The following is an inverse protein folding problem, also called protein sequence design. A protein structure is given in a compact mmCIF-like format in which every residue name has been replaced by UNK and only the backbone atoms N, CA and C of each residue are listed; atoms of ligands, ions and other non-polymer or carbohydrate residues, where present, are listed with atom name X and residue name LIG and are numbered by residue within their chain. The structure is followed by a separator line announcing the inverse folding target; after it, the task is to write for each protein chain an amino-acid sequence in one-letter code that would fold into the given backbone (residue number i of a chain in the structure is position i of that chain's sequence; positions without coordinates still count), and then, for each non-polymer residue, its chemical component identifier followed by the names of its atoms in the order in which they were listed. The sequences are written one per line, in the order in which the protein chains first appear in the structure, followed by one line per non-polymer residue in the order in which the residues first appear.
data_IF_096990740450
#
_entry.id   IF_096990740450
#
_cell.length_a   1.000
_cell.length_b   1.000
_cell.length_c   1.000
_cell.angle_alpha   90.00
_cell.angle_beta   90.00
_cell.angle_gamma   90.00
#
_symmetry.space_group_name_H-M   'P 1'
#
loop_
_entity.id
_entity.type
_entity.pdbx_description
1 polymer ?
#
# COMPACT_ATOMS: atom_id res chain seq x y z
N UNK A 1 -0.54 9.98 -6.71
CA UNK A 1 -1.55 9.24 -7.23
C UNK A 1 -2.59 8.59 -6.89
N UNK A 2 -2.72 9.04 -5.23
CA UNK A 2 -3.61 8.34 -4.43
C UNK A 2 -4.10 7.04 -4.77
N UNK A 3 -5.38 5.99 -4.07
CA UNK A 3 -5.91 4.89 -5.15
C UNK A 3 -7.49 5.32 -5.50
N UNK A 4 -7.14 6.57 -6.15
CA UNK A 4 -8.98 7.12 -5.93
C UNK A 4 -8.54 8.25 -7.12
N UNK A 5 -7.30 8.40 -7.64
CA UNK A 5 -6.71 9.62 -8.22
C UNK A 5 -7.81 9.21 -9.48
N UNK A 6 -8.65 10.31 -10.02
CA UNK A 6 -9.30 10.05 -11.52
C UNK A 6 -8.43 10.52 -12.81
N UNK A 7 -7.56 10.93 -12.53
CA UNK A 7 -6.35 10.86 -13.59
C UNK A 7 -5.00 10.54 -13.32
N UNK A 8 -5.26 9.11 -13.41
CA UNK A 8 -3.71 7.91 -13.23
C UNK A 8 -3.08 8.32 -14.57
N UNK A 9 -2.28 9.76 -14.45
CA UNK A 9 -1.25 9.87 -15.29
C UNK A 9 -0.43 8.31 -15.09
N UNK A 10 -0.62 7.73 -16.22
CA UNK A 10 0.72 6.88 -16.52
C UNK A 10 1.84 7.55 -15.20
N UNK A 11 2.16 6.62 -14.23
CA UNK A 11 3.64 7.54 -13.84
C UNK A 11 4.48 6.92 -14.76
N UNK A 12 4.62 7.50 -16.06
CA UNK A 12 5.17 8.21 -17.71
C UNK A 12 6.54 7.94 -17.01
N UNK A 13 7.29 6.85 -16.87
CA UNK A 13 8.53 7.22 -16.15
C UNK A 13 9.33 7.50 -17.62
N UNK A 14 8.82 7.73 -19.12
CA UNK A 14 9.48 8.33 -20.05
C UNK A 14 9.22 9.66 -20.24
N UNK A 15 8.31 10.33 -19.12
CA UNK A 15 8.15 12.08 -19.16
C UNK A 15 9.56 13.09 -18.62
N UNK A 16 9.60 13.69 -19.80
CA UNK A 16 11.04 14.66 -19.89
C UNK A 16 11.21 15.33 -18.21
N UNK A 17 12.54 15.50 -17.48
CA UNK A 17 12.08 16.11 -16.39
C UNK A 17 11.59 17.10 -16.03
N UNK A 18 9.99 17.38 -15.93
CA UNK A 18 9.25 18.05 -15.11
C UNK A 18 9.56 18.80 -13.88
N UNK A 19 10.75 20.13 -13.19
CA UNK A 19 11.06 20.45 -12.57
C UNK A 19 10.18 20.63 -11.08
N UNK A 20 10.85 19.67 -10.13
CA UNK A 20 10.45 19.96 -8.71
C UNK A 20 10.70 18.56 -8.25
N UNK A 21 11.73 18.35 -7.45
CA UNK A 21 12.01 16.94 -7.23
C UNK A 21 13.48 16.60 -7.90
N UNK A 22 14.43 15.67 -7.22
CA UNK A 22 16.03 15.35 -7.50
C UNK A 22 15.95 14.49 -8.66
N UNK A 23 17.08 14.84 -9.62
CA UNK A 23 16.91 14.18 -11.06
C UNK A 23 16.64 12.67 -11.44
N UNK A 24 17.39 12.09 -10.31
CA UNK A 24 17.21 10.38 -9.76
C UNK A 24 15.70 10.06 -9.29
N UNK A 25 15.00 10.95 -8.36
CA UNK A 25 14.01 10.74 -7.48
C UNK A 25 14.27 10.24 -6.15
N UNK A 26 15.88 10.28 -5.47
CA UNK A 26 16.24 10.02 -4.50
C UNK A 26 17.19 10.70 -4.09
N UNK A 27 17.79 11.28 -2.73
CA UNK A 27 18.98 11.53 -2.24
C UNK A 27 20.12 10.02 -1.93
N UNK A 28 21.01 10.37 -2.20
CA UNK A 28 22.20 9.14 -1.13
C UNK A 28 22.69 10.33 -0.41
N UNK A 29 22.68 9.57 0.75
CA UNK A 29 23.05 9.83 2.21
C UNK A 29 23.96 8.65 2.30
N UNK A 30 25.30 9.24 2.79
CA UNK A 30 26.26 8.07 3.32
C UNK A 30 25.62 7.76 4.80
N UNK A 31 25.70 6.24 5.12
CA UNK A 31 25.36 5.64 6.55
C UNK A 31 26.41 5.60 6.68
N UNK A 32 26.90 5.14 8.14
CA UNK A 32 28.08 4.42 8.83
C UNK A 32 28.52 3.24 7.88
N UNK A 33 28.02 2.06 7.53
CA UNK A 33 28.75 0.87 6.40
C UNK A 33 28.33 1.12 5.11
N UNK A 34 27.08 1.52 4.92
CA UNK A 34 25.93 1.90 3.77
C UNK A 34 25.49 2.93 2.89
N UNK A 35 25.61 3.23 1.81
CA UNK A 35 24.99 4.33 1.24
C UNK A 35 23.32 4.22 0.91
N UNK A 36 22.82 5.10 1.74
CA UNK A 36 20.88 5.01 2.04
C UNK A 36 20.68 6.05 0.91
N UNK A 37 19.58 5.52 0.13
CA UNK A 37 18.65 6.51 -0.26
C UNK A 37 17.27 6.67 0.23
N UNK A 38 17.28 7.93 0.44
CA UNK A 38 16.25 8.65 1.35
C UNK A 38 15.05 9.36 -0.28
N UNK A 39 14.18 9.16 0.16
CA UNK A 39 12.30 8.94 -0.80
C UNK A 39 12.09 10.47 -0.17
N UNK A 40 12.28 11.43 -1.08
CA UNK A 40 11.35 12.40 -0.63
C UNK A 40 9.68 12.24 -1.15
N UNK A 41 8.60 12.34 -0.21
CA UNK A 41 7.39 11.97 -0.34
C UNK A 41 6.85 13.12 -1.32
N UNK A 42 5.58 12.60 -2.19
CA UNK A 42 4.62 13.55 -2.79
C UNK A 42 3.47 13.97 -2.25
N UNK A 43 2.87 15.10 -2.04
CA UNK A 43 1.43 15.27 -1.39
C UNK A 43 0.19 14.91 -2.29
N UNK A 44 -0.66 13.84 -2.01
CA UNK A 44 -1.61 13.56 -2.83
C UNK A 44 -2.80 13.55 -2.33
N UNK A 45 -4.61 14.28 -2.93
CA UNK A 45 -5.41 13.95 -2.10
C UNK A 45 -6.45 12.48 -2.18
N UNK A 46 -6.21 11.73 -1.18
CA UNK A 46 -7.13 10.49 -0.85
C UNK A 46 -8.24 10.55 -1.26
N UNK A 47 -9.16 10.83 -2.45
CA UNK A 47 -10.51 11.23 -3.19
C UNK A 47 -10.97 12.09 -3.31
N UNK A 48 -10.16 12.10 -4.63
CA UNK A 48 -10.37 13.50 -5.30
C UNK A 48 -10.43 15.05 -4.33
N UNK A 49 -10.00 16.23 -5.35
CA UNK A 49 -9.53 17.53 -4.60
C UNK A 49 -9.78 18.04 -3.22
N UNK A 50 -11.13 17.18 -2.52
CA UNK A 50 -11.26 17.80 -1.28
C UNK A 50 -11.36 16.66 -0.23
N UNK A 51 -10.09 15.37 -0.21
CA UNK A 51 -10.04 14.57 0.30
C UNK A 51 -9.09 15.07 1.00
N UNK A 52 -8.78 14.10 1.99
CA UNK A 52 -7.38 14.25 3.46
C UNK A 52 -6.18 13.82 2.05
N UNK A 53 -4.74 14.90 2.56
CA UNK A 53 -4.04 14.95 2.25
C UNK A 53 -2.88 13.89 2.45
N UNK A 54 -2.48 12.55 1.76
CA UNK A 54 -1.54 12.13 2.32
C UNK A 54 -0.23 12.39 1.69
N UNK A 55 1.01 11.78 2.31
CA UNK A 55 2.62 11.74 1.30
C UNK A 55 2.68 10.39 1.23
N UNK A 56 2.59 10.15 -0.21
CA UNK A 56 3.35 9.07 -1.15
C UNK A 56 5.03 9.08 -1.06
N UNK A 57 5.47 7.88 -0.49
CA UNK A 57 6.94 7.32 -1.27
C UNK A 57 7.27 6.34 -1.76
N UNK A 58 5.95 5.31 -2.02
CA UNK A 58 6.18 4.46 -3.50
C UNK A 58 4.95 4.21 -3.73
N UNK A 59 4.67 4.05 -4.40
CA UNK A 59 5.73 3.76 -5.88
C UNK A 59 6.07 5.12 -6.35
N UNK A 60 7.52 5.29 -6.68
CA UNK A 60 7.83 6.49 -7.61
C UNK A 60 8.45 6.15 -8.59
N UNK A 61 9.47 7.13 -9.38
CA UNK A 61 10.15 6.19 -10.69
C UNK A 61 11.62 6.12 -9.92
N UNK A 62 12.26 6.61 -8.66
CA UNK A 62 13.22 6.28 -8.31
C UNK A 62 13.36 4.83 -7.51
N UNK A 63 12.11 4.15 -7.28
CA UNK A 63 12.03 3.34 -6.22
C UNK A 63 10.14 2.68 -6.25
N UNK A 64 10.06 1.70 -7.22
CA UNK A 64 8.25 1.04 -7.49
C UNK A 64 8.19 0.00 -6.24
N UNK A 65 9.15 -0.83 -5.36
CA UNK A 65 9.08 -1.43 -4.58
C UNK A 65 10.25 -1.87 -3.86
N UNK A 66 9.61 -2.16 -2.52
CA UNK A 66 10.63 -2.79 -1.21
C UNK A 66 10.44 -4.24 -1.43
N UNK A 67 10.95 -4.86 -1.82
CA UNK A 67 10.34 -6.65 -1.60
C UNK A 67 9.39 -6.52 -2.59
N UNK A 68 8.25 -7.10 -1.64
CA UNK A 68 6.60 -7.43 -2.42
C UNK A 68 5.81 -6.03 -2.35
N UNK A 69 6.32 -4.52 -1.26
CA UNK A 69 5.81 -3.73 -1.03
C UNK A 69 5.84 -2.75 -2.60
N UNK A 70 4.33 -2.60 -2.99
CA UNK A 70 4.62 -1.82 -4.03
C UNK A 70 3.84 -0.34 -3.53
N UNK A 71 3.26 -0.05 -2.35
CA UNK A 71 2.34 1.36 -2.11
C UNK A 71 2.85 1.32 -0.79
N UNK A 72 2.97 2.50 -0.42
CA UNK A 72 3.23 3.29 1.23
C UNK A 72 2.79 5.09 1.07
N UNK A 73 1.49 4.92 1.19
CA UNK A 73 0.60 6.25 1.70
C UNK A 73 1.06 6.70 3.12
N UNK A 74 1.43 7.26 3.84
CA UNK A 74 1.51 8.19 4.80
C UNK A 74 0.74 8.98 5.25
N UNK A 75 -0.53 9.22 6.33
CA UNK A 75 -1.38 10.53 6.69
C UNK A 75 -1.42 10.84 8.21
N UNK A 76 -2.16 12.32 8.32
CA UNK A 76 -1.63 12.52 9.60
C UNK A 76 -0.31 13.26 10.03
N UNK A 77 -0.58 13.29 11.36
CA UNK A 77 -1.50 13.77 12.35
C UNK A 77 -2.57 14.62 12.14
N UNK A 78 -3.48 14.42 11.58
CA UNK A 78 -4.50 15.11 11.25
C UNK A 78 -6.14 15.66 12.01
N UNK A 79 -6.38 16.75 12.23
CA UNK A 79 -7.30 17.18 12.83
C UNK A 79 -8.15 17.05 12.17
N UNK A 80 -9.34 16.15 12.27
CA UNK A 80 -10.33 15.23 11.42
C UNK A 80 -11.58 16.00 11.12
N UNK A 81 -11.43 16.93 12.72
CA UNK A 81 -12.82 17.51 12.70
C UNK A 81 -12.45 18.66 12.17
N UNK A 82 -11.72 19.36 11.29
CA UNK A 82 -11.21 20.42 10.91
C UNK A 82 -11.34 19.98 9.25
N UNK A 83 -10.41 19.09 9.25
CA UNK A 83 -10.07 18.56 7.52
C UNK A 83 -11.55 17.28 6.71
N UNK A 84 -12.47 17.31 8.09
CA UNK A 84 -13.52 16.18 7.55
C UNK A 84 -13.02 14.85 7.63
N UNK A 85 -11.81 14.34 7.71
CA UNK A 85 -11.39 13.23 7.69
C UNK A 85 -11.06 12.07 6.38
N UNK A 86 -11.02 10.65 6.99
CA UNK A 86 -10.93 9.72 5.48
C UNK A 86 -12.20 9.79 5.57
N UNK A 87 -12.30 9.44 3.88
CA UNK A 87 -13.68 9.35 3.27
C UNK A 87 -13.34 8.41 1.51
N UNK A 88 -13.37 7.38 1.71
CA UNK A 88 -13.10 6.31 0.75
C UNK A 88 -14.02 5.90 0.12
N UNK A 89 -14.94 6.29 -0.56
CA UNK A 89 -15.54 5.40 -1.15
C UNK A 89 -15.68 4.19 -1.89
N UNK A 90 -16.62 3.04 -2.05
CA UNK A 90 -16.12 1.66 -2.60
C UNK A 90 -15.81 1.70 -4.12
N UNK A 91 -14.44 1.28 -3.91
CA UNK A 91 -13.36 1.31 -5.00
C UNK A 91 -12.76 -0.58 -5.09
N UNK A 92 -12.23 -0.44 -6.08
CA UNK A 92 -12.02 -2.37 -5.97
C UNK A 92 -10.76 -2.39 -6.12
N UNK A 93 -9.85 -3.25 -5.81
CA UNK A 93 -8.72 -3.60 -5.94
C UNK A 93 -8.58 -5.52 -6.38
N UNK A 94 -7.37 -5.56 -7.07
CA UNK A 94 -6.93 -6.76 -7.75
C UNK A 94 -5.52 -7.24 -7.91
N UNK A 95 -5.10 -8.33 -7.10
CA UNK A 95 -3.71 -8.85 -7.52
C UNK A 95 -2.90 -8.18 -6.53
N UNK A 96 -3.08 -7.94 -4.90
CA UNK A 96 -2.67 -7.26 -3.73
C UNK A 96 -3.62 -7.32 -3.36
N UNK A 97 -2.79 -7.44 -1.87
CA UNK A 97 -2.94 -6.73 -0.48
C UNK A 97 -3.07 -5.46 -0.21
N UNK A 98 -3.77 -5.11 0.44
CA UNK A 98 -3.70 -3.59 1.72
C UNK A 98 -3.66 -3.88 2.93
N UNK A 99 -2.66 -2.77 3.24
CA UNK A 99 -2.45 -3.03 4.72
C UNK A 99 -2.56 -1.74 5.64
N UNK A 100 -3.78 -1.77 6.37
CA UNK A 100 -3.81 -0.44 7.26
C UNK A 100 -3.14 -0.43 8.53
N UNK A 101 -2.38 0.60 9.45
CA UNK A 101 -2.12 0.33 10.41
C UNK A 101 -2.38 2.00 11.18
N UNK A 102 -2.63 2.03 12.19
CA UNK A 102 -2.82 3.31 12.81
C UNK A 102 -1.85 3.83 13.90
N UNK A 103 -1.73 4.97 13.69
CA UNK A 103 -0.64 5.56 15.07
C UNK A 103 -1.68 6.44 16.40
N UNK A 104 -2.76 6.51 15.66
CA UNK A 104 -4.17 7.37 16.07
C UNK A 104 -5.18 7.55 15.52
N UNK A 105 -6.79 7.53 15.93
CA UNK A 105 -7.46 7.87 15.31
C UNK A 105 -7.98 6.37 14.94
N UNK A 106 -9.69 6.00 14.43
CA UNK A 106 -10.35 4.71 14.27
C UNK A 106 -10.81 5.10 12.33
N UNK A 107 -10.67 3.60 11.96
CA UNK A 107 -11.46 3.53 10.90
C UNK A 107 -12.24 2.48 10.72
N UNK A 108 -13.45 2.48 10.13
CA UNK A 108 -14.26 1.56 9.54
C UNK A 108 -14.07 1.16 8.21
N UNK A 109 -13.83 0.17 7.81
CA UNK A 109 -13.11 -0.59 6.90
C UNK A 109 -14.94 -2.13 6.23
N UNK A 110 -15.17 -1.85 5.32
CA UNK A 110 -16.14 -2.02 4.87
C UNK A 110 -15.79 -2.74 3.66
N UNK A 111 -15.86 -4.38 3.28
CA UNK A 111 -15.77 -4.92 1.76
C UNK A 111 -17.03 -5.85 1.16
N UNK A 112 -16.88 -6.03 0.05
CA UNK A 112 -17.88 -7.17 -0.86
C UNK A 112 -17.30 -8.49 -0.13
N UNK A 113 -16.38 -9.07 0.19
CA UNK A 113 -16.18 -10.33 0.69
C UNK A 113 -17.33 -10.46 2.15
N UNK A 114 -18.00 -9.28 2.47
CA UNK A 114 -18.87 -9.54 3.52
C UNK A 114 -17.96 -9.12 4.75
N UNK A 115 -16.93 -8.81 5.12
CA UNK A 115 -16.14 -8.03 6.08
C UNK A 115 -16.81 -6.94 6.24
N UNK A 116 -16.45 -6.35 7.70
CA UNK A 116 -16.44 -5.17 8.55
C UNK A 116 -15.70 -5.34 9.19
N UNK A 117 -14.54 -4.28 9.35
CA UNK A 117 -13.50 -4.29 10.84
C UNK A 117 -13.58 -2.80 11.08
N UNK A 118 -13.14 -2.80 12.43
CA UNK A 118 -12.62 -1.13 13.35
C UNK A 118 -11.34 -1.53 12.95
N UNK A 119 -10.24 -0.61 12.53
CA UNK A 119 -9.09 -0.61 12.20
C UNK A 119 -8.72 0.81 14.18
N UNK A 120 -7.60 0.05 14.11
CA UNK A 120 -7.04 0.49 15.52
C UNK A 120 -5.44 0.84 15.63
N UNK A 121 -5.23 1.82 16.91
CA UNK A 121 -3.76 1.84 16.40
C UNK A 121 -2.98 0.13 17.19
N UNK A 122 -2.23 -0.05 16.52
CA UNK A 122 -1.42 -1.26 16.99
C UNK A 122 -1.85 -2.45 16.31
N UNK A 123 -3.21 -2.10 15.91
CA UNK A 123 -3.84 -2.91 15.02
C UNK A 123 -3.26 -3.09 13.68
N UNK A 124 -3.10 -4.42 12.63
CA UNK A 124 -3.05 -4.44 11.02
C UNK A 124 -4.20 -4.92 10.87
N UNK A 125 -4.45 -4.27 9.92
CA UNK A 125 -5.74 -4.94 9.28
C UNK A 125 -5.25 -5.10 7.78
N UNK A 126 -5.39 -6.31 7.33
CA UNK A 126 -4.59 -6.95 5.91
C UNK A 126 -5.84 -7.11 5.28
N UNK A 127 -5.93 -6.58 3.95
CA UNK A 127 -7.50 -7.08 2.86
C UNK A 127 -6.85 -7.53 1.85
N UNK A 128 -6.86 -9.04 1.98
CA UNK A 128 -6.48 -9.81 0.75
C UNK A 128 -7.74 -9.32 0.11
N UNK A 129 -7.53 -8.60 -1.30
CA UNK A 129 -7.99 -8.67 -2.52
C UNK A 129 -7.95 -9.73 -3.48
N UNK A 130 -7.28 -10.96 -3.44
CA UNK A 130 -7.32 -11.71 -4.25
C UNK A 130 -7.23 -11.70 -6.00
N UNK A 131 -8.63 -12.17 -6.58
CA UNK A 131 -9.35 -12.07 -7.61
C UNK A 131 -9.64 -10.69 -7.81
N UNK A 132 -10.27 -10.40 -6.89
CA UNK A 132 -11.35 -9.16 -6.84
C UNK A 132 -12.04 -8.92 -5.81
N UNK A 133 -11.81 -7.85 -5.04
CA UNK A 133 -12.96 -6.81 -3.51
C UNK A 133 -13.42 -5.89 -4.64
N UNK A 134 -14.30 -5.40 -3.35
CA UNK A 134 -14.14 -3.51 -3.07
C UNK A 134 -15.10 -3.22 -2.20
N UNK A 135 -13.95 -2.40 -1.45
CA UNK A 135 -13.73 -1.83 0.13
C UNK A 135 -14.66 -0.22 -0.25
N UNK A 136 -14.65 0.16 1.16
CA UNK A 136 -14.97 1.89 1.18
C UNK A 136 -13.96 1.65 3.00
N UNK A 137 -13.54 2.74 3.15
CA UNK A 137 -12.50 3.18 4.54
C UNK A 137 -13.35 4.29 4.69
N UNK A 138 -13.60 4.41 6.02
CA UNK A 138 -14.14 5.82 6.72
C UNK A 138 -13.96 6.19 7.89
N UNK A 139 -13.43 7.48 8.41
CA UNK A 139 -12.97 7.36 9.63
C UNK A 139 -14.65 7.99 10.75
N UNK A 140 -14.12 7.18 12.02
CA UNK A 140 -15.28 6.91 12.53
C UNK A 140 -15.82 8.54 13.17
N UNK A 141 -17.04 8.60 13.81
CA UNK A 141 -17.73 9.48 14.12
C UNK A 141 -16.99 10.33 15.10
N UNK A 142 -16.56 9.31 16.53
CA UNK A 142 -15.66 9.52 17.41
C UNK A 142 -14.17 9.93 17.16
N UNK A 143 -13.74 9.67 15.94
CA UNK A 143 -11.77 10.22 15.80
C UNK A 143 -11.95 11.74 15.39
N UNK A 144 -11.13 12.14 16.15
CA UNK A 144 -10.96 14.01 16.11
C UNK A 144 -9.40 13.68 15.61
N UNK A 145 -8.43 12.82 15.70
CA UNK A 145 -7.42 12.63 14.83
C UNK A 145 -6.99 11.72 14.37
N UNK A 146 -6.73 11.64 13.08
CA UNK A 146 -6.39 10.45 12.26
C UNK A 146 -4.70 10.66 11.80
N UNK A 147 -4.23 9.50 11.98
CA UNK A 147 -2.66 9.24 11.96
C UNK A 147 -2.47 7.72 11.55
N UNK A 148 -1.83 7.90 10.30
CA UNK A 148 -1.19 6.12 10.06
C UNK A 148 -0.87 6.05 8.64
N UNK A 149 -0.66 4.45 8.17
CA UNK A 149 0.27 4.46 6.85
C UNK A 149 -0.84 3.19 6.51
N UNK A 150 -1.21 3.75 4.91
CA UNK A 150 -1.58 2.40 4.23
C UNK A 150 -0.42 1.91 3.04
N UNK A 151 -0.46 0.60 3.04
CA UNK A 151 0.63 -0.03 2.35
C UNK A 151 -0.04 -1.36 1.40
N UNK A 152 0.55 -1.16 0.52
CA UNK A 152 0.29 -2.05 -0.16
C UNK A 152 1.24 -3.46 -0.69
N UNK A 153 0.74 -4.82 -0.52
CA UNK A 153 1.69 -5.49 -1.50
C UNK A 153 1.05 -6.40 -2.47
N UNK A 154 2.39 -6.45 -3.58
CA UNK A 154 1.58 -7.16 -4.87
C UNK A 154 2.24 -8.80 -4.46
N UNK A 155 0.85 -9.40 -4.77
CA UNK A 155 1.19 -11.14 -4.96
C UNK A 155 1.74 -11.19 -5.83
N UNK A 156 2.67 -12.61 -5.47
CA UNK A 156 3.57 -13.52 -6.37
C UNK A 156 2.49 -14.11 -7.36
N UNK A 157 2.87 -14.04 -8.49
CA UNK A 157 1.58 -14.59 -9.98
C UNK A 157 0.71 -15.82 -9.43
N UNK A 158 1.33 -16.76 -8.68
CA UNK A 158 0.93 -18.07 -8.20
C UNK A 158 -0.37 -17.90 -7.35
N UNK A 159 -0.42 -16.48 -6.54
CA UNK A 159 -1.45 -16.20 -5.56
C UNK A 159 -2.28 -15.22 -6.07
N UNK A 160 -2.42 -14.59 -7.01
CA UNK A 160 -3.06 -13.55 -7.31
C UNK A 160 -4.30 -13.71 -7.21
N UNK A 161 -4.88 -14.82 -8.07
CA UNK A 161 -6.78 -15.16 -8.20
C UNK A 161 -7.20 -16.41 -7.10
N UNK A 162 -6.44 -16.08 -5.24
CA UNK A 162 -7.36 -16.56 -4.34
C UNK A 162 -8.50 -16.11 -4.35
N UNK A 163 -9.39 -16.58 -3.55
CA UNK A 163 -10.43 -15.77 -2.59
C UNK A 163 -9.88 -14.72 -1.59
N UNK A 164 -10.84 -13.30 -1.70
CA UNK A 164 -10.60 -12.46 -0.98
C UNK A 164 -11.01 -12.61 0.36
N UNK A 165 -10.29 -12.29 1.59
CA UNK A 165 -10.46 -12.54 3.26
C UNK A 165 -9.85 -10.82 3.81
N UNK A 166 -10.34 -11.12 5.09
CA UNK A 166 -9.71 -10.06 5.98
C UNK A 166 -9.10 -10.72 6.68
N UNK A 167 -8.05 -10.25 7.37
CA UNK A 167 -6.68 -10.43 8.33
C UNK A 167 -6.76 -9.21 9.62
N UNK A 168 -7.40 -9.45 10.63
CA UNK A 168 -7.17 -8.44 11.87
C UNK A 168 -6.23 -9.34 12.52
N UNK A 169 -5.28 -8.07 12.89
CA UNK A 169 -4.49 -8.58 14.20
C UNK A 169 -3.83 -7.55 15.15
N UNK A 170 -4.08 -7.53 16.61
CA UNK A 170 -3.29 -6.80 17.31
C UNK A 170 -1.93 -7.18 17.86
N UNK A 171 -1.24 -6.27 17.15
CA UNK A 171 0.31 -6.53 17.21
C UNK A 171 0.83 -7.06 18.61
N UNK A 172 1.61 -8.00 19.03
CA UNK A 172 2.64 -8.15 20.54
C UNK A 172 3.07 -6.89 20.27
N UNK A 173 3.40 -5.62 21.75
CA UNK A 173 4.20 -5.48 22.02
C UNK A 173 5.48 -5.80 22.58
N UNK A 174 6.60 -5.63 21.82
CA UNK A 174 7.91 -5.90 22.98
C UNK A 174 8.74 -4.67 23.23
N UNK A 175 9.46 -4.15 24.25
CA UNK A 175 10.76 -3.82 24.91
C UNK A 175 11.73 -4.23 24.92
N UNK A 176 12.68 -3.37 24.80
CA UNK A 176 14.46 -3.17 25.24
C UNK A 176 14.48 -1.81 26.12
N UNK A 177 15.80 -1.50 25.85
CA UNK A 177 16.38 -0.38 27.07
C UNK A 177 16.14 0.96 26.06
N UNK A 178 15.29 1.67 26.43
CA UNK A 178 14.55 3.23 25.65
C UNK A 178 14.10 2.93 24.19
N UNK A 179 13.36 1.60 24.11
CA UNK A 179 12.76 1.11 22.95
C UNK A 179 11.77 0.29 23.25
N UNK A 180 10.72 0.37 22.14
CA UNK A 180 9.65 -0.37 22.43
C UNK A 180 8.96 -0.72 20.49
N UNK A 181 8.51 -1.81 20.55
CA UNK A 181 7.89 -1.98 18.90
C UNK A 181 6.56 -2.69 19.20
N UNK A 182 6.14 -2.89 17.64
CA UNK A 182 4.95 -3.55 17.57
C UNK A 182 5.28 -4.58 16.33
N UNK A 183 5.07 -6.05 15.65
CA UNK A 183 5.56 -6.73 14.66
C UNK A 183 4.32 -6.78 14.25
N UNK A 184 3.75 -5.92 13.18
CA UNK A 184 2.48 -5.83 12.13
C UNK A 184 2.92 -7.40 11.23
N UNK A 185 3.55 -7.16 10.60
CA UNK A 185 3.66 -8.34 10.06
C UNK A 185 5.26 -9.02 9.78
N UNK A 186 5.43 -10.48 9.56
CA UNK A 186 6.94 -10.97 10.06
C UNK A 186 7.23 -11.34 11.15
N UNK A 187 8.53 -11.80 11.19
CA UNK A 187 9.27 -11.93 12.46
C UNK A 187 10.21 -11.21 12.55
N UNK A 188 10.90 -9.84 13.74
CA UNK A 188 11.54 -9.11 14.00
C UNK A 188 11.65 -8.97 15.09
N UNK A 189 12.81 -8.73 16.21
CA UNK A 189 13.43 -8.05 17.11
C UNK A 189 12.54 -9.90 18.09
N UNK A 190 12.51 -10.91 17.94
CA UNK A 190 12.38 -12.21 18.73
C UNK A 190 10.77 -12.68 18.59
N UNK A 191 10.03 -11.68 18.18
CA UNK A 191 8.72 -11.92 17.75
C UNK A 191 8.29 -11.96 16.56
N UNK A 192 7.25 -13.08 16.08
CA UNK A 192 6.57 -13.37 15.03
C UNK A 192 4.96 -12.90 14.96
N UNK A 193 4.78 -12.32 14.11
CA UNK A 193 3.30 -11.71 13.25
C UNK A 193 2.73 -13.18 13.15
N UNK A 194 1.66 -13.34 13.31
CA UNK A 194 0.72 -14.40 13.15
C UNK A 194 -0.02 -13.98 12.26
N UNK A 195 0.22 -13.03 10.92
CA UNK A 195 -0.63 -12.42 10.19
C UNK A 195 0.26 -13.31 8.45
N UNK A 196 -0.51 -14.22 7.74
CA UNK A 196 -0.23 -14.91 6.76
C UNK A 196 0.00 -13.87 5.68
N UNK A 197 1.11 -13.99 4.86
CA UNK A 197 1.36 -13.42 3.81
C UNK A 197 1.92 -13.97 2.80
N UNK A 198 1.37 -13.97 1.26
CA UNK A 198 1.92 -14.71 0.23
C UNK A 198 3.72 -14.87 -0.10
N UNK A 199 4.16 -13.61 0.04
CA UNK A 199 5.85 -13.35 0.25
C UNK A 199 6.02 -13.06 1.73
N UNK A 200 7.46 -13.31 1.93
CA UNK A 200 8.18 -13.18 3.01
C UNK A 200 8.73 -11.41 3.35
N UNK A 201 7.43 -11.37 4.43
CA UNK A 201 7.80 -9.62 4.71
C UNK A 201 8.00 -9.42 6.19
N UNK A 202 8.06 -8.44 6.10
CA UNK A 202 8.12 -7.65 7.80
C UNK A 202 7.96 -6.10 7.57
N UNK A 203 7.02 -5.52 8.71
CA UNK A 203 6.62 -4.45 8.95
C UNK A 203 6.52 -4.41 10.78
N UNK A 204 7.14 -3.25 11.20
CA UNK A 204 6.55 -3.24 12.79
C UNK A 204 6.67 -1.22 12.63
N UNK A 205 6.25 -0.89 13.13
CA UNK A 205 6.29 0.10 14.59
C UNK A 205 7.24 0.03 15.67
N UNK A 206 7.91 1.37 15.66
CA UNK A 206 9.00 1.40 15.88
C UNK A 206 9.58 2.53 17.00
N UNK A 207 9.26 2.41 17.96
CA UNK A 207 9.36 4.04 19.44
C UNK A 207 10.67 3.80 19.70
N UNK A 208 11.82 4.93 19.88
CA UNK A 208 12.86 5.03 20.31
C UNK A 208 12.56 6.45 21.71
N UNK A 209 12.72 6.17 23.58
CA UNK A 209 13.51 7.21 23.63
C UNK A 209 14.28 8.22 23.17
N UNK A 210 14.62 9.25 23.85
CA UNK A 210 15.84 10.11 23.05
C UNK A 210 17.22 9.23 23.87
N UNK A 211 18.46 9.81 22.93
CA UNK A 211 19.48 9.00 22.78
C UNK A 211 19.69 7.34 23.18
N UNK A 212 18.48 6.81 21.88
CA UNK A 212 18.66 5.35 22.09
C UNK A 212 19.34 4.96 21.04
N UNK A 213 19.68 3.54 20.56
CA UNK A 213 19.87 2.94 19.64
C UNK A 213 19.75 1.85 19.48
N UNK A 214 18.83 1.34 18.53
CA UNK A 214 18.15 0.00 18.37
C UNK A 214 19.43 -0.45 17.31
N UNK A 215 19.59 -2.15 17.09
CA UNK A 215 20.05 -2.76 16.73
C UNK A 215 19.21 -3.65 16.06
N UNK A 216 18.91 -4.17 15.12
CA UNK A 216 17.85 -4.64 14.55
C UNK A 216 19.14 -6.17 13.82
N UNK A 217 18.70 -7.31 14.05
CA UNK A 217 19.12 -8.54 12.87
C UNK A 217 17.92 -8.64 12.04
N UNK A 218 18.52 -8.28 10.74
CA UNK A 218 17.54 -8.81 9.65
C UNK A 218 17.95 -10.20 8.12
N UNK A 219 17.28 -10.40 8.03
CA UNK A 219 17.71 -11.57 6.57
C UNK A 219 18.24 -10.80 5.94
N UNK A 220 19.06 -10.85 5.00
CA UNK A 220 20.17 -10.40 4.22
C UNK A 220 19.46 -10.34 2.70
N UNK A 221 18.86 -11.46 2.21
CA UNK A 221 17.71 -12.01 1.34
C UNK A 221 16.93 -10.57 1.31
N UNK A 222 16.36 -9.60 2.04
CA UNK A 222 15.63 -8.85 2.54
C UNK A 222 15.91 -7.26 1.07
N UNK A 223 14.74 -6.37 1.26
CA UNK A 223 15.38 -5.11 1.16
C UNK A 223 14.84 -4.31 2.11
N UNK A 224 14.77 -3.02 2.45
CA UNK A 224 14.11 -2.52 3.96
C UNK A 224 13.80 -0.91 3.60
N UNK A 225 12.93 -0.94 4.05
CA UNK A 225 12.62 0.73 3.91
C UNK A 225 11.95 1.12 5.55
N UNK A 226 12.57 2.75 5.72
CA UNK A 226 12.14 3.39 7.02
C UNK A 226 11.37 4.46 7.00
N UNK A 227 10.58 4.57 7.27
CA UNK A 227 9.26 5.78 7.40
C UNK A 227 9.52 6.31 8.65
N UNK A 228 10.72 7.69 8.34
CA UNK A 228 9.69 8.63 9.74
C UNK A 228 8.84 9.17 10.08
N UNK A 229 8.23 8.84 11.40
CA UNK A 229 6.91 9.39 11.47
C UNK A 229 7.06 10.48 12.64
N UNK A 230 6.41 11.89 12.55
CA UNK A 230 6.14 12.75 12.87
C UNK A 230 8.05 13.31 13.47
N UNK A 231 9.02 12.94 13.37
CA UNK A 231 10.62 12.98 13.54
C UNK A 231 11.26 13.13 12.51
N UNK A 232 12.36 13.57 12.92
CA UNK A 232 13.48 12.97 12.20
C UNK A 232 14.41 11.41 12.52
N UNK A 233 14.73 11.01 11.92
CA UNK A 233 15.14 9.53 12.16
C UNK A 233 16.87 9.71 12.00
N UNK A 234 17.43 8.39 12.50
CA UNK A 234 19.27 8.34 11.80
C UNK A 234 19.02 6.66 11.47
N UNK A 235 18.75 6.18 10.28
CA UNK A 235 18.71 5.23 9.69
C UNK A 235 20.34 4.73 9.36
N UNK A 236 20.79 3.72 9.75
CA UNK A 236 21.86 3.28 9.49
C UNK A 236 22.76 4.38 9.59
N UNK A 237 22.91 5.21 10.05
CA UNK A 237 23.67 6.84 9.89
C UNK A 237 23.62 7.85 9.32
N UNK A 238 22.37 7.46 8.22
CA UNK A 238 21.82 8.64 7.47
C UNK A 238 20.65 9.24 8.12
N UNK A 239 20.51 10.18 7.68
CA UNK A 239 19.70 11.20 8.68
C UNK A 239 18.01 10.66 7.26
N UNK A 240 16.99 10.83 7.80
CA UNK A 240 15.95 10.54 7.48
C UNK A 240 14.90 11.88 7.77
N UNK A 241 14.63 12.24 7.22
CA UNK A 241 13.28 13.69 7.69
C UNK A 241 12.39 12.93 7.89
N UNK A 242 11.68 13.90 8.39
CA UNK A 242 10.19 13.51 8.49
C UNK A 242 9.11 13.30 7.34
N UNK A 243 8.47 11.97 7.25
CA UNK A 243 7.61 11.53 6.05
C UNK A 243 8.86 11.60 4.86
N UNK A 244 9.79 11.15 5.28
CA UNK A 244 10.91 10.56 4.06
C UNK A 244 11.19 8.90 4.49
N UNK A 245 11.13 8.21 3.59
CA UNK A 245 11.61 6.85 3.35
C UNK A 245 12.96 6.24 3.10
N UNK A 246 13.54 6.21 4.01
CA UNK A 246 15.29 5.16 3.53
C UNK A 246 14.93 4.13 3.44
N UNK A 247 15.54 3.93 2.42
CA UNK A 247 16.09 2.86 1.95
C UNK A 247 17.13 2.00 1.56
N UNK A 248 16.92 0.57 1.71
CA UNK A 248 18.31 -0.05 1.55
C UNK A 248 18.24 -1.40 0.69
N UNK A 249 19.10 -1.86 -0.12
CA UNK A 249 18.38 -3.18 -0.79
C UNK A 249 18.92 -4.51 0.07
N UNK A 250 18.74 -5.30 -0.75
CA UNK A 250 19.25 -6.30 -0.38
C UNK A 250 21.37 -6.36 0.03
N UNK A 251 21.24 -7.96 1.10
CA UNK A 251 23.05 -7.82 1.40
C UNK A 251 23.39 -7.21 2.62
N UNK A 252 22.34 -6.49 3.32
CA UNK A 252 22.65 -5.84 5.12
C UNK A 252 21.58 -7.15 5.85
N UNK A 253 22.29 -7.52 6.74
CA UNK A 253 22.46 -8.21 7.80
C UNK A 253 21.58 -7.36 9.12
N UNK A 254 22.09 -6.65 9.42
CA UNK A 254 21.65 -5.64 10.38
C UNK A 254 21.44 -4.16 10.74
N UNK A 255 20.11 -3.57 10.83
CA UNK A 255 19.89 -1.92 10.48
C UNK A 255 20.23 -1.55 12.29
N UNK A 256 20.63 -0.43 12.06
CA UNK A 256 20.52 0.46 12.99
C UNK A 256 19.26 1.28 12.58
N UNK A 257 18.99 2.30 14.38
CA UNK A 257 18.26 3.02 13.99
C UNK A 257 18.20 3.58 15.24
N UNK A 258 18.62 5.26 15.20
CA UNK A 258 18.91 5.88 16.58
C UNK A 258 17.74 6.82 16.62
N UNK A 259 17.63 7.42 18.03
CA UNK A 259 17.42 8.86 18.42
C UNK A 259 18.38 9.81 18.50
N UNK A 260 18.57 11.15 18.13
CA UNK A 260 19.24 12.24 18.83
C UNK A 260 18.36 12.50 19.97
N UNK A 261 17.78 13.59 20.54
CA UNK A 261 17.92 14.84 21.73
C UNK A 261 15.90 14.35 22.06
N UNK A 262 15.21 14.10 20.33
CA UNK A 262 14.05 13.92 20.56
C UNK A 262 14.00 12.52 20.15
N UNK A 263 12.43 11.99 21.22
CA UNK A 263 11.92 10.53 20.86
C UNK A 263 11.69 10.29 19.57
N UNK A 264 12.01 9.50 19.16
CA UNK A 264 11.09 9.15 17.67
C UNK A 264 10.42 7.85 17.62
N UNK A 265 9.06 8.09 16.56
CA UNK A 265 8.47 6.93 15.92
C UNK A 265 8.57 6.30 14.53
N UNK A 266 9.27 5.27 13.72
CA UNK A 266 9.28 4.90 12.23
C UNK A 266 8.26 3.60 12.15
N UNK A 267 7.90 3.67 11.13
CA UNK A 267 7.71 2.15 10.22
C UNK A 267 8.86 2.01 9.73
N UNK A 268 9.36 0.35 9.87
CA UNK A 268 10.28 0.04 9.49
C UNK A 268 9.62 -1.44 8.41
N UNK A 269 9.66 -1.20 7.13
CA UNK A 269 9.31 -2.60 6.22
C UNK A 269 10.35 -2.86 5.87
N UNK A 270 9.83 -4.58 4.83
CA UNK A 270 10.93 -4.94 4.56
C UNK A 270 10.42 -6.20 3.52
N UNK A 271 11.62 -7.17 2.93
CA UNK A 271 10.53 -8.54 2.54
C UNK A 271 11.58 -8.66 1.51
N UNK A 272 11.35 -10.05 1.06
CA UNK A 272 12.18 -10.37 -0.27
C UNK A 272 11.63 -9.74 -1.36
N UNK A 273 12.64 -9.86 -2.45
CA UNK A 273 12.54 -8.96 -3.55
C UNK A 273 11.43 -10.04 -4.45
N UNK A 274 10.16 -9.63 -4.86
CA UNK A 274 8.92 -10.14 -5.45
C UNK A 274 9.92 -11.12 -6.88
N UNK A 275 10.88 -10.20 -7.65
CA UNK A 275 11.35 -11.05 -8.78
C UNK A 275 10.11 -10.99 -10.17
N UNK A 276 9.59 -10.24 -9.93
CA UNK A 276 8.18 -10.16 -10.92
C UNK A 276 7.90 -8.83 -11.65
N UNK A 277 8.08 -9.10 -12.75
CA UNK A 277 7.70 -7.65 -13.18
C UNK A 277 5.82 -7.17 -12.95
N UNK A 278 5.69 -6.33 -12.15
CA UNK A 278 4.24 -5.92 -12.74
C UNK A 278 3.52 -4.78 -13.36
N UNK A 279 3.08 -4.56 -13.37
CA UNK A 279 1.88 -3.39 -14.54
C UNK A 279 0.71 -2.87 -12.83
N UNK A 280 1.12 -2.10 -12.76
CA UNK A 280 -0.01 -1.06 -11.27
C UNK A 280 -0.41 -0.25 -12.53
N UNK A 281 -1.99 0.10 -12.18
CA UNK A 281 -2.57 0.87 -12.08
C UNK A 281 -3.84 0.85 -11.64
N UNK A 282 -3.79 2.65 -11.37
CA UNK A 282 -5.25 2.87 -10.24
C UNK A 282 -5.06 1.71 -8.81
N UNK A 283 -5.68 0.92 -9.21
CA UNK A 283 -5.88 -0.11 -7.60
C UNK A 283 -6.09 -1.44 -8.46
N UNK A 284 -4.93 -1.92 -9.50
CA UNK A 284 -5.07 -2.76 -9.86
C UNK A 284 -3.50 -3.68 -10.22
N UNK A 285 -2.70 -4.64 -9.61
CA UNK A 285 -1.68 -4.80 -10.03
C UNK A 285 -1.51 -6.56 -10.31
N UNK A 286 -1.45 -6.37 -11.82
CA UNK A 286 -1.09 -7.48 -12.85
C UNK A 286 -0.04 -7.64 -13.17
N UNK A 287 0.53 -8.00 -14.56
CA UNK A 287 1.13 -8.47 -15.14
C UNK A 287 1.20 -7.83 -17.06
N UNK A 288 -0.01 -6.96 -17.46
CA UNK A 288 0.02 -7.16 -18.29
C UNK A 288 -0.92 -5.78 -19.03
N UNK A 289 -0.56 -4.85 -20.15
CA UNK A 289 -2.16 -3.97 -20.16
C UNK A 289 -3.29 -4.20 -20.05
N UNK A 290 -3.43 -5.41 -20.43
CA UNK A 290 -4.71 -6.52 -20.96
C UNK A 290 -5.40 -6.99 -19.89
N UNK A 291 -4.70 -7.06 -19.11
CA UNK A 291 -5.11 -7.69 -17.33
C UNK A 291 -5.80 -6.28 -17.08
N UNK A 292 -5.34 -5.56 -17.18
CA UNK A 292 -5.68 -4.21 -16.33
C UNK A 292 -7.00 -3.41 -17.26
N UNK A 293 -7.19 -3.63 -18.46
CA UNK A 293 -8.32 -3.33 -19.04
C UNK A 293 -9.21 -4.39 -18.73
N UNK A 294 -9.20 -5.44 -18.93
CA UNK A 294 -10.32 -6.29 -18.54
C UNK A 294 -10.65 -6.51 -17.12
N UNK A 295 -9.72 -6.41 -16.08
CA UNK A 295 -10.47 -6.22 -14.42
C UNK A 295 -11.15 -4.68 -14.20
N UNK A 296 -10.75 -3.43 -15.37
CA UNK A 296 -11.14 -2.35 -15.00
C UNK A 296 -12.73 -2.52 -15.49
N UNK A 297 -12.69 -2.72 -16.89
CA UNK A 297 -13.88 -3.30 -17.97
C UNK A 297 -15.02 -3.68 -17.19
N UNK A 298 -14.67 -4.92 -16.41
CA UNK A 298 -15.52 -5.96 -15.82
C UNK A 298 -16.01 -5.20 -14.60
N UNK A 299 -15.28 -4.21 -13.61
CA UNK A 299 -15.15 -3.51 -12.91
C UNK A 299 -16.64 -2.17 -13.08
N UNK A 300 -16.37 -1.42 -14.50
CA UNK A 300 -17.20 -0.69 -14.50
C UNK A 300 -18.31 -1.36 -15.19
N UNK A 301 -18.84 -1.95 -16.03
CA UNK A 301 -20.14 -3.39 -15.98
C UNK A 301 -20.77 -3.33 -14.92
N UNK A 302 -20.07 -4.06 -13.63
CA UNK A 302 -20.22 -4.81 -12.42
C UNK A 302 -20.86 -3.59 -11.77
N UNK A 303 -20.46 -2.56 -11.60
CA UNK A 303 -21.29 -1.15 -10.66
C UNK A 303 -22.11 -0.96 -11.72
N UNK A 304 -22.18 -0.65 -12.97
CA UNK A 304 -23.28 0.07 -14.06
C UNK A 304 -22.57 1.36 -14.75
N UNK A 305 -21.84 1.52 -14.51
CA UNK A 305 -21.03 2.90 -15.17
C UNK A 305 -20.34 2.95 -16.89
N UNK A 306 -20.57 1.34 -17.59
CA UNK A 306 -20.44 1.17 -18.60
C UNK A 306 -20.83 -0.26 -19.02
N UNK A 307 -21.75 0.02 -20.64
CA UNK A 307 -22.46 -1.29 -21.23
C UNK A 307 -21.92 -2.47 -20.76
N UNK A 308 -22.82 -3.55 -20.73
CA UNK A 308 -22.19 -4.90 -20.19
C UNK A 308 -21.80 -5.05 -22.06
N UNK A 309 -20.36 -5.96 -22.11
CA UNK A 309 -19.83 -6.22 -23.20
C UNK A 309 -20.52 -7.66 -23.52
N UNK A 310 -20.28 -8.18 -25.05
CA UNK A 310 -20.61 -9.26 -25.32
C UNK A 310 -20.11 -10.57 -24.95
N UNK A 311 -18.90 -10.48 -24.28
CA UNK A 311 -18.27 -11.14 -23.07
C UNK A 311 -18.60 -11.49 -21.74
N UNK A 312 -19.48 -10.98 -21.34
CA UNK A 312 -19.60 -10.25 -20.35
C UNK A 312 -21.01 -11.30 -19.91
N UNK A 313 -21.54 -12.16 -18.56
CA UNK A 313 -22.38 -12.86 -17.90
C UNK A 313 -24.09 -11.55 -18.33
N UNK A 314 -23.39 -10.54 -18.07
CA UNK A 314 -24.13 -9.12 -18.69
C UNK A 314 -25.04 -9.19 -19.55
N UNK A 315 -24.46 -9.34 -20.58
CA UNK A 315 -24.85 -9.29 -21.82
C UNK A 315 -26.12 -8.88 -22.27
N UNK A 316 -26.62 -7.84 -22.98
CA UNK A 316 -27.99 -7.21 -23.31
C UNK A 316 -28.49 -6.97 -22.23
N UNK A 317 -27.88 -7.10 -20.98
CA UNK A 317 -28.79 -5.82 -19.58
C UNK A 317 -28.58 -4.41 -19.89
N UNK A 318 -29.62 -3.98 -19.30
CA UNK A 318 -29.19 -2.66 -18.89
C UNK A 318 -28.84 -2.43 -17.37
N UNK A 319 -27.27 -2.34 -17.33
CA UNK A 319 -26.90 -2.05 -15.72
C UNK A 319 -27.23 -0.43 -15.34
N UNK A 320 -27.49 0.32 -14.61
CA UNK A 320 -27.66 1.43 -13.98
C UNK A 320 -26.41 1.85 -12.90
N UNK A 321 -26.58 0.87 -11.88
CA UNK A 321 -26.70 0.66 -10.18
C UNK A 321 -25.65 -0.66 -10.33
N UNK A 322 -24.94 -0.67 -9.16
CA UNK A 322 -23.92 -1.83 -9.24
C UNK A 322 -25.14 -3.09 -9.20
N UNK A 323 -24.49 -4.44 -9.66
CA UNK A 323 -25.20 -5.62 -9.58
C UNK A 323 -25.46 -5.77 -7.97
N UNK A 324 -26.74 -6.21 -7.50
CA UNK A 324 -27.34 -7.03 -6.84
C UNK A 324 -28.73 -7.78 -6.55
N UNK A 325 -29.00 -8.13 -5.82
CA UNK A 325 -30.21 -9.20 -5.57
C UNK A 325 -30.69 -9.97 -6.61
N UNK A 326 -31.88 -10.35 -7.09
CA UNK A 326 -32.60 -10.77 -7.91
C UNK A 326 -31.58 -11.35 -9.21
N UNK A 327 -30.92 -10.29 -9.65
CA UNK A 327 -30.34 -10.14 -11.18
C UNK A 327 -28.62 -11.13 -10.53
N UNK A 328 -28.33 -10.86 -9.42
CA UNK A 328 -26.88 -11.06 -8.97
C UNK A 328 -27.16 -12.88 -8.82
N UNK A 329 -28.06 -12.88 -7.77
CA UNK A 329 -28.62 -14.53 -7.40
C UNK A 329 -28.41 -15.01 -8.70
N UNK A 330 -29.06 -14.80 -9.52
CA UNK A 330 -29.37 -15.35 -10.93
C UNK A 330 -27.73 -15.94 -11.50
N UNK A 331 -27.33 -14.75 -11.33
CA UNK A 331 -25.84 -14.90 -12.18
C UNK A 331 -24.32 -15.37 -11.41
N UNK A 332 -25.02 -15.26 -9.76
CA UNK A 332 -23.10 -15.58 -8.96
C UNK A 332 -22.65 -17.01 -9.14
N UNK A 333 -23.54 -17.97 -10.36
CA UNK A 333 -22.69 -19.19 -10.48
C UNK A 333 -22.09 -19.23 -12.12
N UNK A 334 -22.28 -18.37 -12.69
CA UNK A 334 -21.92 -18.43 -14.00
C UNK A 334 -20.28 -17.90 -14.36
N UNK A 335 -19.69 -17.58 -14.91
CA UNK A 335 -18.49 -17.81 -15.56
C UNK A 335 -18.18 -16.41 -16.56
N UNK A 336 -17.15 -15.80 -16.38
CA UNK A 336 -17.05 -14.81 -17.42
C UNK A 336 -16.34 -15.67 -19.10
N UNK A 337 -16.00 -14.85 -19.97
CA UNK A 337 -15.27 -15.51 -21.07
C UNK A 337 -13.93 -16.64 -21.01
N UNK A 338 -12.86 -16.21 -19.79
CA UNK A 338 -11.73 -16.66 -19.36
C UNK A 338 -11.92 -17.58 -18.57
N UNK A 339 -13.93 -18.20 -17.61
CA UNK A 339 -13.51 -19.01 -16.71
C UNK A 339 -13.55 -18.52 -15.34
N UNK A 340 -13.20 -17.45 -15.41
CA UNK A 340 -13.28 -16.19 -14.09
C UNK A 340 -14.93 -17.02 -13.28
N UNK A 341 -14.81 -16.07 -12.13
CA UNK A 341 -16.08 -16.72 -11.58
C UNK A 341 -16.58 -15.16 -11.79
N UNK A 342 -18.11 -15.42 -11.68
CA UNK A 342 -18.90 -13.56 -11.42
C UNK A 342 -19.67 -13.89 -10.34
N UNK A 343 -19.44 -12.74 -9.84
CA UNK A 343 -19.41 -11.52 -9.79
C UNK A 343 -17.59 -11.64 -9.57
N UNK A 344 -16.76 -10.66 -10.06
CA UNK A 344 -15.38 -10.14 -9.62
C UNK A 344 -15.48 -9.14 -8.64
N UNK A 345 -16.16 -8.04 -8.63
CA UNK A 345 -16.03 -7.36 -7.31
C UNK A 345 -16.97 -7.37 -6.43
N UNK A 346 -18.07 -8.44 -6.14
CA UNK A 346 -18.76 -9.00 -5.64
C UNK A 346 -19.88 -7.93 -4.75
N UNK A 347 -21.15 -8.03 -4.28
CA UNK A 347 -21.63 -7.75 -3.72
C UNK A 347 -21.13 -6.66 -2.52
N UNK A 348 -22.05 -5.63 -2.12
CA UNK A 348 -21.74 -4.47 -1.41
C UNK A 348 -23.26 -4.56 0.01
N UNK A 349 -23.03 -3.99 0.77
CA UNK A 349 -23.86 -3.92 2.16
C UNK A 349 -25.25 -2.81 1.27
N UNK A 350 -26.17 -2.83 1.60
CA UNK A 350 -26.69 -1.57 1.17
C UNK A 350 -26.71 -0.42 2.23
N UNK A 351 -27.46 0.72 1.19
CA UNK A 351 -27.20 2.27 2.20
C UNK A 351 -25.78 2.37 2.18
N UNK A 352 -24.50 2.05 1.53
CA UNK A 352 -23.20 2.40 1.71
C UNK A 352 -23.21 3.82 0.54
N UNK A 353 -22.33 4.64 0.66
CA UNK A 353 -22.17 5.79 -0.76
C UNK A 353 -21.66 4.83 -1.77
N UNK A 354 -22.11 5.83 -2.99
CA UNK A 354 -21.81 5.34 -4.48
C UNK A 354 -20.53 4.70 -4.55
N UNK A 355 -20.54 3.78 -5.39
CA UNK A 355 -18.98 3.11 -5.48
C UNK A 355 -18.02 4.37 -6.63
N UNK A 356 -17.20 4.54 -6.78
CA UNK A 356 -16.13 5.29 -7.76
C UNK A 356 -15.68 4.69 -9.05
N UNK A 357 -16.30 5.85 -10.14
CA UNK A 357 -15.91 5.14 -11.25
C UNK A 357 -14.31 4.98 -11.57
N UNK A 358 -14.17 3.97 -11.90
CA UNK A 358 -12.67 3.60 -12.58
C UNK A 358 -11.95 5.15 -12.76
N UNK A 359 -10.64 5.44 -13.46
CA UNK A 359 -10.82 6.12 -13.94
C UNK A 359 -10.08 5.62 -16.22
N UNK A 360 -10.29 6.66 -16.89
CA UNK A 360 -9.49 6.66 -18.13
C UNK A 360 -8.70 5.69 -18.42
N UNK A 361 -8.47 4.64 -19.16
CA UNK A 361 -7.30 3.88 -19.14
C UNK A 361 -6.15 5.57 -20.17
N UNK A 362 -5.14 5.01 -19.94
CA UNK A 362 -3.85 5.65 -20.55
C UNK A 362 -4.08 5.44 -22.20
N UNK A 363 -3.70 6.65 -23.46
CA UNK A 363 -3.81 6.33 -24.69
C UNK A 363 -2.98 5.37 -25.16
N UNK A 364 -1.19 5.20 -24.75
CA UNK A 364 -0.85 4.82 -24.40
C UNK A 364 -0.47 3.15 -23.40
N UNK A 365 0.28 1.80 -24.22
CA UNK A 365 -0.29 0.61 -23.83
C UNK A 365 0.99 0.47 -22.33
N UNK A 366 0.21 0.15 -21.21
CA UNK A 366 0.71 0.23 -20.06
C UNK A 366 2.13 -0.77 -20.03
N UNK A 367 3.58 -0.66 -19.45
CA UNK A 367 4.42 -1.83 -18.84
C UNK A 367 4.67 -1.89 -18.26
N UNK A 368 5.25 -3.46 -18.30
CA UNK A 368 5.54 -4.26 -17.07
C UNK A 368 6.90 -3.55 -16.55
N UNK A 369 6.70 -3.38 -15.33
CA UNK A 369 8.22 -2.39 -14.65
C UNK A 369 9.04 -3.89 -13.95
N UNK A 370 10.61 -3.51 -14.79
CA UNK A 370 11.26 -4.37 -14.28
C UNK A 370 11.52 -3.96 -12.83
N UNK A 371 11.46 -4.88 -12.15
CA UNK A 371 12.09 -4.34 -10.50
C UNK A 371 13.06 -5.41 -10.44
N UNK A 372 14.35 -5.19 -10.84
CA UNK A 372 15.91 -6.15 -10.41
C UNK A 372 15.87 -5.90 -9.15
N UNK A 373 16.33 -6.90 -7.89
CA UNK A 373 16.56 -6.50 -6.45
C UNK A 373 18.08 -5.37 -6.53
N UNK A 374 18.23 -4.50 -5.85
CA UNK A 374 19.17 -3.72 -5.61
C UNK A 374 19.85 -4.65 -4.46
N UNK A 375 21.26 -4.60 -4.40
CA UNK A 375 21.89 -4.63 -3.42
C UNK A 375 22.43 -3.65 -3.28
N UNK A 376 22.86 -3.47 -1.10
CA UNK A 376 22.83 -2.42 -1.10
C UNK A 376 24.65 -2.42 -1.02
N UNK A 377 24.71 -0.52 -1.65
CA UNK A 377 25.71 -0.31 -1.37
C UNK A 377 26.82 0.16 -0.31
N UNK A 378 27.87 -0.62 -0.21
CA UNK A 378 28.73 -0.06 0.77
C UNK A 378 29.40 1.16 0.73
N UNK A 379 29.85 2.14 1.76
CA UNK A 379 30.66 3.14 1.71
C UNK A 379 31.91 2.48 1.39
N UNK A 380 32.75 3.36 0.69
CA UNK A 380 33.93 3.26 0.41
C UNK A 380 34.59 4.19 0.94
N UNK A 381 35.80 3.71 1.18
CA UNK A 381 37.25 4.89 1.81
C UNK A 381 37.30 6.12 0.66
N UNK A 382 36.54 6.27 -0.69
CA UNK A 382 36.77 7.52 -1.30
C UNK A 382 35.41 8.39 -1.03
N UNK A 383 34.43 7.70 -0.77
CA UNK A 383 32.88 8.40 -0.55
C UNK A 383 33.44 8.99 1.04
N UNK A 384 34.64 8.87 1.89
CA UNK A 384 34.21 9.59 3.30
C UNK A 384 35.27 10.92 3.38
#
# INVERSE_FOLDING_TARGET
MTNLDPNPELVDFNAPANAEGLATGFEEKLGTDYIVEVLEPRAVPLGGPRAMTVQRTIPQRARSLIGAWCFLDYFGPDDVTTSGGMHVPRHPHTGLATVSWLFQGRVDHIDSAGNWALVRPGEVNLMNAGYGITHSEDSTDDTSVLHGVQLWYAFPKQHRFGEPHLDQHRAQVVRGDGWEAKVAIGSLLGVTSPVKTYSPLSAAEISLEPHTTLEIDVPAEYEHGLLAVDCTADFCGATIEQDHLGYLGTGVTRLQVRSADSPIRVMLIGGEPLNEDIVMWWNFVGRSHEEIELWRQRYQQEMGFDAASQSSPLRGRTITEPISGPLLDELVSTTYADDTSFPQFGQFPPDQPAPLPAPGLPTVAMKPRQNPPTVARRKNEEDA
#
